data_IF_612349104266
#
_entry.id   IF_612349104266
#
_cell.length_a   1.000
_cell.length_b   1.000
_cell.length_c   1.000
_cell.angle_alpha   90.00
_cell.angle_beta   90.00
_cell.angle_gamma   90.00
#
_symmetry.space_group_name_H-M   'P 1'
#
loop_
_entity.id
_entity.type
_entity.pdbx_description
1 polymer ?
#
# COMPACT_ATOMS: atom_id res chain seq x y z
N UNK A 1 20.31 -20.78 0.26
CA UNK A 1 19.34 -20.97 1.43
C UNK A 1 19.52 -19.47 2.30
N UNK A 2 18.07 -18.44 2.13
CA UNK A 2 18.10 -17.59 2.85
C UNK A 2 18.68 -17.44 4.86
N UNK A 3 19.89 -17.14 5.30
CA UNK A 3 20.08 -17.15 6.66
C UNK A 3 18.81 -16.75 8.13
N UNK A 4 18.70 -17.32 8.96
CA UNK A 4 17.77 -17.18 9.73
C UNK A 4 17.64 -15.77 10.13
N UNK A 5 18.73 -15.46 10.16
CA UNK A 5 19.26 -14.01 10.54
C UNK A 5 18.36 -12.90 9.63
N UNK A 6 18.60 -13.33 8.16
CA UNK A 6 17.87 -12.71 7.00
C UNK A 6 16.40 -12.34 7.07
N UNK A 7 15.80 -13.82 7.60
CA UNK A 7 14.19 -13.98 8.09
C UNK A 7 14.08 -12.97 8.86
N UNK A 8 14.90 -13.18 9.77
CA UNK A 8 13.97 -12.31 11.12
C UNK A 8 13.88 -10.58 11.21
N UNK A 9 15.20 -10.09 10.62
CA UNK A 9 15.12 -8.90 9.88
C UNK A 9 14.09 -8.22 9.03
N UNK A 10 13.90 -9.04 8.31
CA UNK A 10 13.02 -8.86 6.52
C UNK A 10 12.04 -8.83 7.42
N UNK A 11 11.29 -9.60 8.51
CA UNK A 11 10.16 -9.79 9.42
C UNK A 11 9.37 -8.86 9.97
N UNK A 12 11.09 -8.24 10.86
CA UNK A 12 10.60 -6.86 11.65
C UNK A 12 10.25 -6.02 10.82
N UNK A 13 11.16 -5.62 9.90
CA UNK A 13 11.00 -4.58 8.64
C UNK A 13 9.71 -4.63 8.35
N UNK A 14 9.04 -5.75 7.65
CA UNK A 14 7.86 -5.99 7.86
C UNK A 14 6.40 -5.70 8.39
N UNK A 15 6.87 -6.38 9.76
CA UNK A 15 5.96 -5.91 11.26
C UNK A 15 6.00 -3.92 11.39
N UNK A 16 7.29 -3.54 11.53
CA UNK A 16 7.49 -1.95 11.53
C UNK A 16 6.21 -1.56 10.00
N UNK A 17 6.49 -1.91 9.25
CA UNK A 17 6.21 -1.16 8.33
C UNK A 17 4.23 -1.57 7.97
N UNK A 18 3.88 -2.88 8.30
CA UNK A 18 2.53 -3.02 9.08
C UNK A 18 1.96 -2.20 9.55
N UNK A 19 2.58 -1.98 10.73
CA UNK A 19 2.26 -1.31 12.06
C UNK A 19 2.22 0.38 11.61
N UNK A 20 3.09 0.62 10.58
CA UNK A 20 3.29 2.42 10.21
C UNK A 20 2.22 2.94 8.75
N UNK A 21 1.78 1.63 7.80
CA UNK A 21 0.46 1.65 7.42
C UNK A 21 -0.54 1.46 8.12
N UNK A 22 -0.80 0.78 9.21
CA UNK A 22 -2.43 1.23 10.18
C UNK A 22 -2.28 2.05 10.47
N UNK A 23 -1.46 2.80 11.36
CA UNK A 23 -1.14 4.19 11.53
C UNK A 23 -1.66 5.04 10.94
N UNK A 24 -0.85 5.46 9.52
CA UNK A 24 -1.07 6.00 8.31
C UNK A 24 -2.55 6.05 7.97
N UNK A 25 -2.67 4.94 7.87
CA UNK A 25 -4.21 4.52 7.28
C UNK A 25 -5.56 4.79 8.23
N UNK A 26 -5.22 4.34 9.47
CA UNK A 26 -6.43 4.69 10.32
C UNK A 26 -6.66 6.14 10.63
N UNK A 27 -5.58 6.52 10.86
CA UNK A 27 -5.41 7.97 12.11
C UNK A 27 -5.21 8.85 11.31
N UNK A 28 -4.02 8.77 10.57
CA UNK A 28 -3.50 9.96 9.55
C UNK A 28 -4.37 10.64 8.00
N UNK A 29 -4.38 11.55 8.53
CA UNK A 29 -5.13 11.48 6.96
C UNK A 29 -6.38 11.01 6.46
N UNK A 30 -6.98 10.34 7.67
CA UNK A 30 -8.67 9.59 7.27
C UNK A 30 -9.77 10.43 6.83
N UNK A 31 -9.95 10.68 6.33
CA UNK A 31 -10.88 11.51 5.59
C UNK A 31 -11.97 10.59 5.27
N UNK A 32 -13.62 10.50 5.86
CA UNK A 32 -14.44 9.36 5.76
C UNK A 32 -15.69 9.97 3.77
N UNK A 33 -15.59 8.97 3.61
CA UNK A 33 -16.72 9.19 2.33
C UNK A 33 -18.17 9.29 2.63
N UNK A 34 -18.20 10.37 2.60
CA UNK A 34 -20.20 10.24 2.96
C UNK A 34 -21.07 8.97 2.14
N UNK A 35 -21.68 8.35 2.68
CA UNK A 35 -22.20 7.34 2.09
C UNK A 35 -22.04 5.78 1.32
N UNK A 36 -20.36 6.02 1.79
CA UNK A 36 -19.82 4.71 0.77
C UNK A 36 -19.66 3.83 1.70
N UNK A 37 -19.14 3.90 3.37
CA UNK A 37 -18.22 3.61 4.51
C UNK A 37 -17.40 3.54 4.65
N UNK A 38 -16.60 4.03 3.37
CA UNK A 38 -15.07 4.33 3.13
C UNK A 38 -14.82 5.27 3.59
N UNK A 39 -13.66 5.54 3.15
CA UNK A 39 -12.01 6.92 3.75
C UNK A 39 -11.10 6.78 2.31
N UNK A 40 -10.81 7.78 2.27
CA UNK A 40 -9.77 8.15 1.74
C UNK A 40 -8.11 8.40 3.02
N UNK A 41 -7.05 7.86 2.94
CA UNK A 41 -5.92 7.65 3.66
C UNK A 41 -4.41 7.86 2.12
N UNK A 42 -3.26 7.82 2.91
CA UNK A 42 -2.41 7.77 2.11
C UNK A 42 -1.36 6.86 2.89
N UNK A 43 -1.85 5.63 3.26
CA UNK A 43 -1.36 4.78 3.58
C UNK A 43 -0.67 3.44 2.28
N UNK A 44 -1.21 3.98 1.01
CA UNK A 44 -0.72 3.34 0.02
C UNK A 44 0.63 3.51 -0.12
N UNK A 45 1.26 4.82 0.09
CA UNK A 45 2.56 5.37 -0.05
C UNK A 45 3.50 4.19 0.84
N UNK A 46 3.19 4.14 1.67
CA UNK A 46 4.04 2.90 2.81
C UNK A 46 3.94 1.42 2.08
N UNK A 47 2.81 1.24 1.69
CA UNK A 47 2.79 -0.24 0.92
C UNK A 47 3.69 -0.51 -0.51
N UNK A 48 3.87 1.48 -1.17
CA UNK A 48 4.68 1.01 -2.39
C UNK A 48 5.91 0.85 -1.66
N UNK A 49 6.68 2.19 -0.59
CA UNK A 49 7.76 1.76 -0.18
C UNK A 49 7.83 0.21 0.70
N UNK A 50 7.18 -0.18 1.28
CA UNK A 50 6.98 -1.65 1.53
C UNK A 50 7.64 -2.75 0.20
N UNK A 51 6.74 -2.77 -0.83
CA UNK A 51 6.92 -3.47 -1.69
C UNK A 51 8.13 -3.12 -2.83
N UNK A 52 8.91 -2.34 -2.69
CA UNK A 52 9.91 -1.57 -2.96
C UNK A 52 11.49 -2.13 -2.30
N UNK A 53 10.72 -2.51 -1.09
CA UNK A 53 11.92 -2.50 -0.12
C UNK A 53 12.15 -4.64 0.28
N UNK A 54 10.91 -4.95 0.44
CA UNK A 54 11.15 -6.07 0.94
C UNK A 54 10.79 -6.72 -0.24
N UNK A 55 11.07 -8.43 -0.24
CA UNK A 55 10.82 -9.48 -1.17
C UNK A 55 9.16 -9.67 -1.50
N UNK A 56 8.74 -10.05 -1.87
CA UNK A 56 7.29 -9.74 -2.31
C UNK A 56 6.38 -10.75 -0.76
N UNK A 57 6.84 -11.80 -0.75
CA UNK A 57 5.70 -12.50 0.34
C UNK A 57 6.05 -11.40 1.86
N UNK A 58 6.85 -10.77 1.85
CA UNK A 58 7.14 -9.73 3.47
C UNK A 58 5.98 -8.66 2.58
N UNK A 59 6.33 -7.96 1.70
CA UNK A 59 5.68 -7.03 0.87
C UNK A 59 4.22 -6.82 1.18
N UNK A 60 4.02 -8.15 0.59
CA UNK A 60 2.16 -8.69 0.57
C UNK A 60 1.71 -8.62 2.16
N UNK A 61 2.82 -9.22 3.12
CA UNK A 61 2.33 -9.28 4.43
C UNK A 61 2.30 -8.24 5.39
N UNK A 62 3.15 -7.70 4.81
CA UNK A 62 3.37 -5.96 5.57
C UNK A 62 1.66 -5.19 5.24
N UNK A 63 1.21 -5.23 4.08
CA UNK A 63 0.62 -4.61 2.99
C UNK A 63 -0.84 -5.40 3.94
N UNK A 64 -1.28 -6.36 3.40
CA UNK A 64 -2.36 -6.96 3.85
C UNK A 64 -2.50 -6.72 5.36
N UNK A 65 -1.74 -7.11 6.62
CA UNK A 65 -2.15 -6.97 7.77
C UNK A 65 -2.10 -5.29 8.07
N UNK A 66 -1.40 -4.26 7.25
CA UNK A 66 -1.02 -3.00 8.19
C UNK A 66 -2.59 -2.70 7.57
N UNK A 67 -3.03 -2.69 6.11
CA UNK A 67 -4.74 -2.06 5.66
C UNK A 67 -5.44 -2.75 6.58
N UNK A 68 -5.41 -3.87 6.38
CA UNK A 68 -6.65 -4.87 6.89
C UNK A 68 -6.67 -4.87 8.47
N UNK A 69 -5.80 -4.46 9.22
CA UNK A 69 -6.25 -3.79 10.72
C UNK A 69 -6.46 -2.55 10.96
N UNK A 70 -6.35 -1.73 9.53
CA UNK A 70 -7.11 -0.32 9.77
C UNK A 70 -8.21 -0.28 9.74
N UNK A 71 -8.67 -1.34 8.67
CA UNK A 71 -9.83 -1.54 8.60
C UNK A 71 -10.66 -2.07 9.43
N UNK A 72 -10.05 -3.31 9.62
CA UNK A 72 -10.75 -3.68 11.23
C UNK A 72 -10.66 -2.83 12.34
N UNK A 73 -10.20 -2.05 12.40
CA UNK A 73 -10.21 -0.72 13.65
C UNK A 73 -11.75 0.55 13.03
N UNK A 74 -11.81 0.49 11.50
CA UNK A 74 -12.12 2.03 10.91
C UNK A 74 -13.94 1.65 10.60
N UNK A 75 -13.71 0.55 9.40
CA UNK A 75 -14.20 0.35 8.49
C UNK A 75 -14.30 -1.06 8.05
N UNK A 76 -14.88 -1.96 8.93
CA UNK A 76 -14.78 -3.62 9.16
C UNK A 76 -15.54 -4.04 8.24
N UNK A 77 -16.24 -3.71 7.37
CA UNK A 77 -17.04 -4.18 6.30
C UNK A 77 -16.21 -4.01 4.74
N UNK A 78 -14.87 -3.47 4.75
CA UNK A 78 -14.16 -3.22 3.79
C UNK A 78 -12.49 -4.17 3.99
N UNK A 79 -12.83 -4.91 4.91
CA UNK A 79 -11.73 -5.84 5.67
C UNK A 79 -11.74 -7.19 4.27
N UNK A 80 -12.86 -7.86 4.10
CA UNK A 80 -12.52 -8.54 2.92
C UNK A 80 -11.80 -8.04 1.24
N UNK A 81 -12.21 -6.70 1.07
CA UNK A 81 -11.77 -6.46 0.05
C UNK A 81 -10.65 -6.12 -0.21
N UNK A 82 -10.24 -5.28 0.73
CA UNK A 82 -9.14 -4.36 1.71
C UNK A 82 -7.78 -5.82 1.27
N UNK A 83 -7.95 -6.53 2.47
CA UNK A 83 -6.99 -7.81 2.15
C UNK A 83 -6.74 -8.76 0.44
N UNK A 84 -7.26 -8.42 -0.17
CA UNK A 84 -7.32 -8.75 -1.76
C UNK A 84 -6.95 -7.67 -2.55
N UNK A 85 -7.14 -6.28 -2.34
CA UNK A 85 -6.78 -5.28 -3.19
C UNK A 85 -4.96 -4.94 -2.70
N UNK A 86 -5.11 -5.27 -1.39
CA UNK A 86 -3.54 -4.55 -1.10
C UNK A 86 -2.87 -5.75 -1.52
N UNK A 87 -3.25 -6.82 -1.40
CA UNK A 87 -2.33 -8.11 -2.06
C UNK A 87 -1.85 -8.14 -3.54
N UNK A 88 -3.21 -7.43 -4.61
CA UNK A 88 -2.91 -7.08 -6.00
C UNK A 88 -2.01 -5.87 -5.98
N UNK A 89 -2.19 -4.93 -4.97
CA UNK A 89 -1.75 -3.58 -5.54
C UNK A 89 0.38 -4.42 -5.36
N UNK A 90 0.84 -4.64 -4.83
CA UNK A 90 2.41 -5.20 -4.71
C UNK A 90 2.70 -5.83 -5.80
N UNK A 91 1.83 -6.53 -6.24
CA UNK A 91 2.58 -7.75 -7.04
C UNK A 91 3.74 -6.84 -8.67
N UNK A 92 2.61 -5.45 -9.27
CA UNK A 92 3.96 -5.01 -10.05
C UNK A 92 5.02 -4.29 -9.85
N UNK A 93 5.33 -4.20 -8.33
CA UNK A 93 6.85 -3.73 -7.64
C UNK A 93 7.68 -4.73 -7.87
N UNK A 94 8.73 -3.97 -7.58
CA UNK A 94 10.11 -5.20 -7.43
C UNK A 94 10.94 -4.72 -6.60
N UNK A 95 11.36 -5.18 -5.59
CA UNK A 95 12.43 -5.54 -4.31
C UNK A 95 14.10 -5.16 -5.29
N UNK A 96 14.20 -5.49 -6.20
CA UNK A 96 15.69 -5.80 -6.78
C UNK A 96 16.36 -4.77 -6.89
N UNK A 97 17.52 -4.16 -6.92
CA UNK A 97 17.92 -3.18 -7.42
C UNK A 97 18.56 -2.23 -5.50
N UNK A 98 19.06 -1.56 -6.13
CA UNK A 98 19.62 -0.77 -4.66
C UNK A 98 18.77 0.38 -4.76
N UNK A 99 17.81 0.65 -5.46
CA UNK A 99 17.02 2.14 -5.73
C UNK A 99 15.53 1.97 -5.18
N UNK A 100 14.57 2.19 -5.09
CA UNK A 100 12.99 2.99 -4.60
C UNK A 100 12.19 3.31 -6.21
N UNK A 101 12.98 4.28 -6.72
CA UNK A 101 12.67 4.93 -7.87
C UNK A 101 13.22 4.06 -8.92
N UNK A 102 12.93 3.18 -9.57
CA UNK A 102 13.30 2.57 -10.80
C UNK A 102 12.08 2.76 -12.14
N UNK A 103 12.46 2.54 -13.13
CA UNK A 103 11.12 2.44 -14.27
C UNK A 103 9.96 1.60 -14.10
N UNK A 104 10.41 0.31 -13.49
CA UNK A 104 9.23 -0.58 -13.27
C UNK A 104 8.65 -0.37 -11.97
N UNK A 105 8.94 0.34 -10.74
CA UNK A 105 8.27 1.00 -9.76
C UNK A 105 7.34 2.11 -10.35
N UNK A 106 7.87 3.08 -11.03
CA UNK A 106 7.38 4.10 -11.65
C UNK A 106 6.09 3.27 -12.23
N UNK A 107 6.33 2.75 -12.89
CA UNK A 107 5.21 1.92 -13.69
C UNK A 107 4.07 1.31 -12.94
N UNK A 108 4.84 1.09 -11.43
CA UNK A 108 3.99 -0.13 -10.74
C UNK A 108 3.05 0.85 -9.99
N UNK A 109 3.47 2.19 -9.50
CA UNK A 109 2.49 3.03 -8.88
C UNK A 109 1.15 3.31 -9.67
N UNK A 110 1.52 3.30 -11.03
CA UNK A 110 0.26 3.46 -12.14
C UNK A 110 -0.57 2.76 -12.00
N UNK A 111 -0.46 1.27 -12.43
CA UNK A 111 -1.08 0.11 -12.02
C UNK A 111 -1.63 0.28 -10.75
N UNK A 112 -0.49 0.53 -9.71
CA UNK A 112 -1.14 -0.03 -8.38
C UNK A 112 -2.33 1.09 -8.02
N UNK A 113 -2.48 2.72 -8.69
CA UNK A 113 -3.70 3.04 -8.55
C UNK A 113 -4.63 2.68 -9.55
N UNK A 114 -4.42 2.45 -10.23
CA UNK A 114 -5.25 1.60 -11.76
C UNK A 114 -6.08 0.09 -10.85
N UNK A 115 -5.29 -0.51 -10.25
CA UNK A 115 -5.34 -1.69 -9.19
C UNK A 115 -6.71 -1.42 -8.11
N UNK A 116 -5.99 -0.36 -7.39
CA UNK A 116 -7.34 0.28 -6.50
C UNK A 116 -8.42 1.09 -6.64
N UNK A 117 -8.49 2.04 -7.84
CA UNK A 117 -9.52 2.76 -8.56
C UNK A 117 -10.90 1.39 -9.11
N UNK A 118 -10.14 0.43 -9.29
CA UNK A 118 -11.12 -0.05 -10.21
C UNK A 118 -11.26 -1.62 -9.61
N UNK A 119 -10.27 -1.74 -8.80
CA UNK A 119 -10.80 -3.29 -7.48
C UNK A 119 -12.10 -2.65 -6.27
N UNK A 120 -11.79 -1.30 -5.97
CA UNK A 120 -12.67 -0.85 -5.02
C UNK A 120 -14.00 -0.69 -5.94
N UNK A 121 -13.85 -0.38 -7.04
CA UNK A 121 -15.11 0.30 -7.56
C UNK A 121 -16.21 -1.28 -7.63
N UNK A 122 -15.17 -2.04 -8.24
CA UNK A 122 -16.28 -3.15 -8.77
C UNK A 122 -16.24 -3.95 -7.37
N UNK A 123 -15.51 -4.04 -6.05
CA UNK A 123 -15.76 -4.13 -4.72
C UNK A 123 -16.91 -3.33 -4.64
N UNK A 124 -17.34 -2.41 -4.41
CA UNK A 124 -18.76 -1.38 -4.11
C UNK A 124 -19.66 -1.65 -4.57
N UNK A 125 -19.31 -1.87 -5.77
CA UNK A 125 -21.11 -2.90 -6.62
C UNK A 125 -20.95 -4.05 -6.41
N UNK A 126 -20.43 -5.28 -6.17
CA UNK A 126 -20.76 -6.67 -5.68
C UNK A 126 -21.09 -6.34 -3.76
N UNK A 127 -20.87 -5.47 -3.13
CA UNK A 127 -21.05 -5.24 -1.51
C UNK A 127 -22.73 -4.27 -1.59
N UNK A 128 -22.65 -3.78 -2.24
CA UNK A 128 -23.83 -2.57 -2.33
C UNK A 128 -24.99 -2.67 -3.06
N UNK A 129 -24.81 -3.19 -4.41
CA UNK A 129 -25.96 -3.23 -4.95
C UNK A 129 -25.89 -2.42 -6.06
N UNK A 130 -25.27 -1.66 -6.33
CA UNK A 130 -25.83 -0.07 -7.54
C UNK A 130 -24.36 0.43 -7.95
N UNK A 131 -24.49 0.47 -9.33
CA UNK A 131 -23.70 1.21 -10.33
C UNK A 131 -23.32 2.84 -10.08
N UNK A 132 -24.20 3.53 -9.90
CA UNK A 132 -24.42 4.83 -9.69
C UNK A 132 -23.98 5.63 -8.72
N UNK A 133 -23.69 4.87 -7.18
CA UNK A 133 -23.37 5.25 -6.53
C UNK A 133 -22.18 5.55 -6.25
N UNK A 134 -20.95 5.11 -7.65
CA UNK A 134 -19.77 4.86 -6.85
C UNK A 134 -19.13 6.33 -7.64
N UNK A 135 -19.24 7.49 -8.00
CA UNK A 135 -18.81 8.77 -8.27
C UNK A 135 -17.95 9.09 -7.57
N UNK A 136 -18.53 9.14 -6.17
CA UNK A 136 -17.82 8.99 -4.97
C UNK A 136 -16.38 8.73 -4.52
N UNK A 137 -16.88 7.21 -4.66
CA UNK A 137 -15.91 6.33 -4.53
C UNK A 137 -14.55 6.18 -5.60
N UNK A 138 -14.56 6.43 -6.46
CA UNK A 138 -14.01 6.82 -7.78
C UNK A 138 -12.83 7.97 -7.62
N UNK A 139 -13.76 8.89 -7.70
CA UNK A 139 -12.97 10.01 -6.97
C UNK A 139 -12.49 10.38 -5.78
N UNK A 140 -12.98 9.33 -4.52
CA UNK A 140 -12.03 9.30 -3.33
C UNK A 140 -10.70 8.56 -3.70
N UNK A 141 -10.97 7.40 -4.63
CA UNK A 141 -10.09 6.45 -4.74
C UNK A 141 -8.82 7.18 -5.65
N UNK A 142 -9.10 7.96 -6.45
CA UNK A 142 -8.00 8.68 -7.41
C UNK A 142 -7.57 9.67 -6.37
N UNK A 143 -8.05 10.37 -6.08
CA UNK A 143 -7.74 11.59 -4.76
C UNK A 143 -6.53 10.89 -3.96
N UNK A 144 -6.67 9.96 -3.52
CA UNK A 144 -5.95 9.11 -2.70
C UNK A 144 -4.80 8.30 -3.08
N UNK A 145 -5.09 7.22 -4.52
CA UNK A 145 -4.33 7.11 -5.42
C UNK A 145 -3.27 7.98 -5.90
N UNK A 146 -3.16 9.40 -6.23
CA UNK A 146 -2.92 10.09 -6.71
C UNK A 146 -1.58 11.06 -5.59
N UNK A 147 -2.08 11.14 -4.38
CA UNK A 147 -1.72 11.79 -3.22
C UNK A 147 -1.01 10.20 -2.80
N UNK A 148 -1.29 9.53 -2.75
CA UNK A 148 -0.05 8.35 -2.09
C UNK A 148 1.02 8.55 -3.12
N UNK A 149 0.73 8.43 -4.37
CA UNK A 149 1.95 8.52 -5.41
C UNK A 149 2.82 9.34 -5.50
N UNK A 150 2.08 10.77 -4.79
CA UNK A 150 2.97 12.11 -5.08
C UNK A 150 4.14 11.52 -3.56
N UNK A 151 3.34 11.03 -2.07
CA UNK A 151 4.19 11.29 -1.15
C UNK A 151 5.03 10.04 -1.33
N UNK A 152 4.80 8.72 -1.75
CA UNK A 152 5.92 7.72 -2.44
C UNK A 152 6.98 8.19 -3.06
N UNK A 153 6.49 9.13 -4.40
CA UNK A 153 7.96 9.59 -4.92
C UNK A 153 8.86 10.67 -4.00
N UNK A 154 8.41 11.20 -3.28
CA UNK A 154 8.90 12.25 -2.61
C UNK A 154 9.64 11.46 -1.40
N UNK A 155 9.09 10.70 -0.71
CA UNK A 155 9.76 9.87 -0.24
C UNK A 155 11.21 8.81 -0.57
N UNK A 156 10.56 8.18 -1.55
CA UNK A 156 11.50 7.19 -2.40
C UNK A 156 12.66 7.62 -2.96
N UNK A 157 12.85 9.54 -3.04
CA UNK A 157 13.20 9.99 -3.86
C UNK A 157 14.37 10.50 -2.95
N UNK A 158 13.94 11.00 -2.04
CA UNK A 158 14.61 11.02 -0.76
C UNK A 158 15.54 9.81 0.44
N UNK A 159 14.62 8.62 -0.14
CA UNK A 159 15.61 7.49 0.75
C UNK A 159 16.50 7.27 -0.16
N UNK A 160 16.37 7.32 -1.93
CA UNK A 160 17.29 6.68 -2.56
C UNK A 160 18.60 7.97 -2.37
N UNK A 161 18.13 8.85 -2.48
CA UNK A 161 19.57 10.09 -2.62
C UNK A 161 20.27 9.76 -1.09
N UNK A 162 19.81 9.52 0.47
CA UNK A 162 20.99 8.82 1.16
C UNK A 162 21.34 7.46 1.11
N UNK A 163 21.03 6.94 0.05
CA UNK A 163 21.21 5.31 0.38
C UNK A 163 20.77 4.36 0.86
N UNK A 164 19.42 4.74 1.46
CA UNK A 164 19.04 3.86 2.53
C UNK A 164 18.69 2.79 2.18
N UNK A 165 18.21 2.05 0.83
CA UNK A 165 18.13 0.24 0.59
C UNK A 165 19.23 0.01 0.43
N UNK A 166 20.35 0.47 0.04
CA UNK A 166 22.20 -0.26 -0.08
C UNK A 166 22.23 -0.26 1.41
N UNK A 167 22.33 0.66 2.15
CA UNK A 167 22.80 0.41 3.60
C UNK A 167 21.89 -0.82 4.44
N UNK A 168 20.69 -1.00 4.05
CA UNK A 168 19.81 -1.96 4.91
C UNK A 168 20.18 -3.53 3.77
N UNK A 169 20.55 -3.57 2.57
CA UNK A 169 20.69 -4.53 1.97
C UNK A 169 22.47 -5.05 1.99
N UNK A 170 23.16 -4.12 2.76
CA UNK A 170 24.30 -4.70 3.38
C UNK A 170 24.66 -4.70 5.01
N UNK A 171 23.23 -5.12 4.82
CA UNK A 171 22.98 -5.51 7.26
C UNK A 171 22.14 -6.82 6.51
N UNK A 172 21.63 -6.95 5.29
CA UNK A 172 20.86 -8.33 5.64
C UNK A 172 21.58 -9.75 5.14
#
# INVERSE_FOLDING_TARGET
MMNTHDKLVRLVVAALLAAAITVMTAYLFHVPIPGTGGYIHFGDALIYLAACLLPLPYAVGAAVVGAGLADLLTAPMWLPATVVIKALMVLPFTSRGEKFLCRRNAAAVVLGGVITVGSYYLAEALLFGGWAAFVASITGNLIQSVGSAAIFLVLGSTLDRVGLKRRLLALA
#
